data_IF_373514043400
#
_entry.id   IF_373514043400
#
_cell.length_a   1.000
_cell.length_b   1.000
_cell.length_c   1.000
_cell.angle_alpha   90.00
_cell.angle_beta   90.00
_cell.angle_gamma   90.00
#
_symmetry.space_group_name_H-M   'P 1'
#
loop_
_entity.id
_entity.type
_entity.pdbx_description
1 polymer ?
#
# COMPACT_ATOMS: atom_id res chain seq x y z
N UNK A 1 -16.29 -2.19 -3.57
CA UNK A 1 -15.52 -3.60 -3.34
C UNK A 1 -14.28 -2.50 -2.58
N UNK A 2 -13.60 -3.40 -0.84
CA UNK A 2 -13.36 -2.52 -0.35
C UNK A 2 -11.52 -3.15 -0.74
N UNK A 3 -10.49 -2.36 -0.67
CA UNK A 3 -9.29 -1.89 -1.04
C UNK A 3 -8.31 -1.63 0.12
N UNK A 4 -7.64 -2.33 0.92
CA UNK A 4 -6.87 -2.11 2.11
C UNK A 4 -5.64 -1.18 1.16
N UNK A 5 -5.00 -0.14 2.14
CA UNK A 5 -3.79 0.49 1.43
C UNK A 5 -2.94 0.59 2.44
N UNK A 6 -1.35 0.50 2.68
CA UNK A 6 -0.61 0.73 3.72
C UNK A 6 0.61 1.37 2.88
N UNK A 7 2.00 1.95 3.60
CA UNK A 7 2.78 1.75 3.14
C UNK A 7 3.95 2.51 4.24
N UNK A 8 5.26 2.24 4.28
CA UNK A 8 6.16 2.80 5.29
C UNK A 8 6.58 1.86 6.11
N UNK A 9 6.47 0.49 6.26
CA UNK A 9 6.15 -0.54 6.96
C UNK A 9 7.21 -0.81 8.24
N UNK A 10 8.27 -0.40 7.62
CA UNK A 10 9.84 -0.27 8.23
C UNK A 10 10.06 -1.40 9.40
N UNK A 11 9.88 -2.81 9.15
CA UNK A 11 9.88 -3.52 9.54
C UNK A 11 8.92 -4.10 10.92
N UNK A 12 8.16 -3.06 10.97
CA UNK A 12 7.08 -3.05 11.93
C UNK A 12 6.40 -4.33 12.52
N UNK A 13 6.65 -5.68 12.61
CA UNK A 13 5.99 -6.45 12.47
C UNK A 13 4.43 -6.81 12.96
N UNK A 14 4.58 -6.26 14.36
CA UNK A 14 3.30 -5.79 15.08
C UNK A 14 2.43 -5.35 14.30
N UNK A 15 2.91 -4.24 14.10
CA UNK A 15 1.69 -3.45 12.95
C UNK A 15 1.45 -4.08 11.63
N UNK A 16 1.53 -4.72 11.05
CA UNK A 16 1.83 -5.77 9.84
C UNK A 16 0.67 -6.78 10.46
N UNK A 17 0.92 -7.36 11.15
CA UNK A 17 0.19 -8.65 11.95
C UNK A 17 -0.76 -7.58 11.83
N UNK A 18 -1.24 -6.77 12.75
CA UNK A 18 -2.50 -6.87 13.36
C UNK A 18 -3.20 -5.48 11.88
N UNK A 19 -2.40 -5.07 11.29
CA UNK A 19 -3.30 -4.71 9.81
C UNK A 19 -3.78 -5.62 8.95
N UNK A 20 -2.98 -6.50 8.87
CA UNK A 20 -3.66 -7.81 7.96
C UNK A 20 -4.59 -8.60 8.67
N UNK A 21 -4.88 -8.96 9.89
CA UNK A 21 -5.71 -9.19 10.34
C UNK A 21 -6.89 -8.56 10.59
N UNK A 22 -6.71 -7.47 10.62
CA UNK A 22 -7.67 -6.37 10.44
C UNK A 22 -8.75 -6.40 8.34
N UNK A 23 -7.86 -6.35 8.10
CA UNK A 23 -8.10 -6.37 6.24
C UNK A 23 -8.45 -8.02 5.86
N UNK A 24 -8.31 -9.04 6.86
CA UNK A 24 -8.66 -10.30 6.69
C UNK A 24 -10.10 -10.19 7.17
N UNK A 25 -10.58 -10.07 8.34
CA UNK A 25 -12.04 -9.64 8.71
C UNK A 25 -12.52 -8.47 8.16
N UNK A 26 -12.22 -7.51 7.57
CA UNK A 26 -13.32 -6.80 6.62
C UNK A 26 -13.71 -7.66 5.34
N UNK A 27 -12.79 -8.84 4.81
CA UNK A 27 -13.25 -9.81 3.73
C UNK A 27 -12.12 -8.66 3.18
N UNK A 28 -11.14 -7.99 3.03
CA UNK A 28 -10.19 -7.15 1.80
C UNK A 28 -9.17 -8.02 1.35
N UNK A 29 -9.61 -8.08 0.38
CA UNK A 29 -8.92 -9.17 -0.89
C UNK A 29 -7.33 -9.03 -1.42
N UNK A 30 -7.58 -6.96 -1.50
CA UNK A 30 -6.60 -6.61 -2.30
C UNK A 30 -5.76 -5.57 -1.76
N UNK A 31 -4.32 -5.63 -1.41
CA UNK A 31 -3.86 -4.63 -0.42
C UNK A 31 -2.83 -3.71 -1.70
N UNK A 32 -2.71 -2.09 -1.43
CA UNK A 32 -1.82 -1.83 -1.80
C UNK A 32 -0.65 -1.01 -1.32
N UNK A 33 0.59 -1.59 -1.30
CA UNK A 33 1.82 -1.11 -0.03
C UNK A 33 2.85 -0.40 -1.23
N UNK A 34 2.39 1.19 -0.65
CA UNK A 34 3.20 2.38 -1.32
C UNK A 34 4.35 2.48 -1.21
N UNK A 35 5.22 1.57 -1.07
CA UNK A 35 6.70 1.64 -0.70
C UNK A 35 7.37 1.28 0.91
N UNK A 36 8.89 1.95 0.91
CA UNK A 36 9.18 1.52 2.00
C UNK A 36 8.83 0.09 3.01
N UNK A 37 8.80 -0.73 1.97
CA UNK A 37 8.55 -2.13 3.02
C UNK A 37 9.45 -2.47 3.76
N UNK A 38 11.14 -2.37 3.36
CA UNK A 38 12.23 -2.53 4.13
C UNK A 38 12.67 -4.66 3.90
N UNK A 39 13.17 -5.04 4.89
CA UNK A 39 13.86 -5.78 4.59
C UNK A 39 13.51 -7.20 3.57
N UNK A 40 13.96 -7.77 3.14
CA UNK A 40 13.87 -8.65 2.27
C UNK A 40 12.92 -9.93 2.99
N UNK A 41 13.76 -10.55 3.92
CA UNK A 41 13.28 -11.36 4.42
C UNK A 41 11.94 -11.03 5.45
N UNK A 42 11.87 -9.79 5.69
CA UNK A 42 11.08 -9.85 6.91
C UNK A 42 9.59 -9.86 5.72
N UNK A 43 9.46 -8.63 4.34
CA UNK A 43 8.55 -8.85 3.61
C UNK A 43 7.89 -10.25 3.48
N UNK A 44 8.89 -11.07 3.18
CA UNK A 44 7.66 -12.05 2.79
C UNK A 44 7.86 -13.13 3.85
N UNK A 45 8.27 -12.75 5.38
CA UNK A 45 7.91 -13.52 6.57
C UNK A 45 6.46 -12.81 6.73
N UNK A 46 6.24 -11.60 7.00
CA UNK A 46 5.44 -10.91 7.66
C UNK A 46 3.87 -10.40 6.85
N UNK A 47 4.24 -10.72 5.68
CA UNK A 47 3.00 -9.66 4.78
C UNK A 47 2.57 -10.79 4.23
N UNK A 48 3.81 -11.43 2.83
CA UNK A 48 3.52 -12.20 1.69
C UNK A 48 3.06 -13.87 2.74
N UNK A 49 3.95 -14.34 3.56
CA UNK A 49 3.53 -15.32 4.23
C UNK A 49 2.05 -15.43 4.96
N UNK A 50 1.75 -14.19 5.16
CA UNK A 50 0.37 -14.21 6.37
C UNK A 50 -0.92 -13.65 5.64
N UNK A 51 -0.78 -12.85 4.26
CA UNK A 51 -1.85 -12.49 3.63
C UNK A 51 -2.14 -13.11 2.12
N UNK A 52 -3.40 -13.85 2.40
CA UNK A 52 -4.18 -14.46 1.49
C UNK A 52 -4.40 -13.92 0.25
N UNK A 53 -4.71 -12.74 0.78
CA UNK A 53 -5.31 -11.95 -0.40
C UNK A 53 -4.07 -11.37 -1.54
N UNK A 54 -4.81 -10.91 -2.59
CA UNK A 54 -3.53 -10.06 -4.24
C UNK A 54 -2.94 -8.84 -2.96
N UNK A 55 -1.61 -8.52 -3.13
CA UNK A 55 -0.65 -7.91 -2.93
C UNK A 55 -0.16 -6.86 -4.30
N UNK A 56 -0.27 -5.74 -4.38
CA UNK A 56 0.36 -4.94 -4.86
C UNK A 56 1.64 -4.06 -4.19
N UNK A 57 2.37 -3.55 -4.75
CA UNK A 57 3.37 -2.91 -4.56
C UNK A 57 4.58 -2.64 -5.00
N UNK A 58 4.69 -1.38 -4.51
CA UNK A 58 5.84 -0.50 -5.04
C UNK A 58 6.95 -0.02 -4.17
N UNK A 59 8.27 0.05 -4.93
CA UNK A 59 9.82 0.04 -3.80
C UNK A 59 9.74 1.86 -3.65
N UNK A 60 9.85 2.07 -2.02
CA UNK A 60 10.46 3.29 -1.71
C UNK A 60 12.04 3.58 -1.81
N UNK A 61 12.37 4.41 -1.41
CA UNK A 61 14.01 4.99 -1.05
C UNK A 61 14.59 3.91 -0.66
N UNK A 62 13.71 3.58 0.74
CA UNK A 62 14.72 2.58 1.63
C UNK A 62 14.82 1.16 1.20
N UNK A 63 14.04 0.77 0.34
CA UNK A 63 13.95 -0.76 -0.34
C UNK A 63 15.24 -0.77 -0.91
N UNK A 64 16.56 -1.30 -0.04
CA UNK A 64 17.79 -1.40 -0.80
C UNK A 64 18.19 -2.37 -1.62
N UNK A 65 17.70 -3.43 -1.63
CA UNK A 65 18.11 -4.90 -2.09
C UNK A 65 16.97 -5.44 -2.74
N UNK A 66 16.30 -5.00 -3.86
CA UNK A 66 15.17 -5.28 -4.86
C UNK A 66 15.09 -6.43 -5.72
N UNK A 67 16.62 -6.78 -5.81
CA UNK A 67 16.24 -7.68 -6.52
C UNK A 67 16.13 -9.27 -5.26
N UNK A 68 16.78 -9.43 -4.57
CA UNK A 68 16.69 -10.03 -3.55
C UNK A 68 14.97 -10.27 -2.83
N UNK A 69 14.40 -9.02 -2.92
CA UNK A 69 13.20 -8.82 -2.92
C UNK A 69 12.18 -9.78 -3.42
N UNK A 70 12.78 -9.42 -4.96
CA UNK A 70 11.89 -10.18 -6.11
C UNK A 70 11.94 -11.74 -6.25
N UNK A 71 13.42 -12.01 -5.74
CA UNK A 71 13.69 -13.53 -5.70
C UNK A 71 13.55 -14.17 -4.60
N UNK A 72 12.96 -13.71 -3.78
CA UNK A 72 12.45 -14.32 -2.31
C UNK A 72 10.64 -14.58 -2.17
N UNK A 73 10.20 -13.01 -3.22
CA UNK A 73 8.62 -13.17 -3.24
C UNK A 73 8.64 -14.27 -4.26
N UNK A 74 9.31 -14.64 -5.38
CA UNK A 74 9.39 -15.75 -6.14
C UNK A 74 9.69 -17.39 -5.89
N UNK A 75 10.47 -17.10 -5.01
CA UNK A 75 10.46 -18.49 -3.78
C UNK A 75 8.80 -18.82 -3.17
N UNK A 76 8.51 -18.25 -2.81
CA UNK A 76 7.38 -18.41 -2.20
C UNK A 76 6.22 -18.68 -2.85
N UNK A 77 6.28 -19.20 -4.43
CA UNK A 77 5.37 -19.43 -5.53
C UNK A 77 4.21 -18.21 -5.36
N UNK A 78 3.92 -17.56 -5.24
CA UNK A 78 2.65 -16.93 -5.18
C UNK A 78 2.56 -16.04 -6.86
N UNK A 79 1.88 -16.10 -7.00
CA UNK A 79 1.15 -15.25 -8.61
C UNK A 79 0.33 -13.98 -7.91
N UNK A 80 -0.11 -13.80 -6.55
CA UNK A 80 -0.87 -12.84 -6.78
C UNK A 80 0.23 -11.49 -5.67
N UNK A 81 1.15 -11.65 -6.04
CA UNK A 81 1.95 -10.82 -5.32
C UNK A 81 2.65 -10.33 -6.14
N UNK A 82 2.47 -8.67 -6.88
CA UNK A 82 3.14 -7.97 -7.24
C UNK A 82 4.24 -7.05 -6.85
N UNK A 83 5.29 -6.68 -7.55
CA UNK A 83 6.09 -5.89 -7.63
C UNK A 83 6.30 -5.31 -8.75
N UNK A 84 6.20 -4.01 -8.58
CA UNK A 84 5.86 -3.17 -10.14
C UNK A 84 6.89 -2.53 -10.07
N UNK A 85 7.85 -2.61 -9.38
CA UNK A 85 9.37 -1.28 -9.46
C UNK A 85 9.05 0.08 -9.17
N UNK A 86 8.89 1.12 -9.14
CA UNK A 86 8.95 2.45 -8.68
C UNK A 86 7.42 2.94 -8.95
N UNK A 87 6.80 2.44 -9.76
CA UNK A 87 5.34 2.85 -10.55
C UNK A 87 5.11 1.88 -10.73
N UNK A 88 3.45 1.70 -10.41
CA UNK A 88 2.22 0.92 -10.38
C UNK A 88 0.92 1.57 -11.74
N UNK A 89 0.49 0.91 -12.03
CA UNK A 89 -0.55 1.07 -13.56
C UNK A 89 -1.52 0.28 -13.52
N UNK A 90 -2.42 0.54 -12.70
CA UNK A 90 -3.20 -0.88 -12.73
C UNK A 90 -4.93 -0.68 -12.51
N UNK A 91 -5.69 -1.45 -13.19
CA UNK A 91 -6.78 -1.69 -13.20
C UNK A 91 -7.59 -2.52 -12.08
N UNK A 92 -8.28 -2.28 -11.04
CA UNK A 92 -9.48 -3.20 -10.37
C UNK A 92 -10.66 -2.57 -10.13
N UNK A 93 -11.31 -3.71 -10.28
CA UNK A 93 -12.91 -3.57 -10.32
C UNK A 93 -13.61 -2.05 -11.35
N UNK A 94 -12.68 -1.84 -12.43
CA UNK A 94 -13.02 -0.77 -13.82
C UNK A 94 -12.20 0.51 -12.96
N UNK A 95 -11.69 0.52 -11.86
CA UNK A 95 -11.34 1.46 -11.47
C UNK A 95 -9.37 2.06 -12.01
N UNK A 96 -8.96 2.96 -12.29
CA UNK A 96 -7.72 2.88 -12.47
C UNK A 96 -6.66 3.54 -11.41
N UNK A 97 -5.99 2.99 -10.96
CA UNK A 97 -5.11 3.06 -9.82
C UNK A 97 -3.68 3.38 -10.52
N UNK A 98 -3.08 4.22 -9.69
CA UNK A 98 -1.42 4.50 -9.94
C UNK A 98 -0.98 4.41 -8.27
N UNK A 99 0.29 3.98 -8.57
CA UNK A 99 1.21 3.62 -6.76
C UNK A 99 2.52 4.02 -7.14
N UNK A 100 2.95 5.36 -6.73
CA UNK A 100 4.31 5.65 -6.63
C UNK A 100 5.40 6.28 -4.82
N UNK A 101 5.69 6.07 -4.45
CA UNK A 101 6.38 6.32 -3.38
C UNK A 101 6.08 7.70 -2.98
N UNK A 102 7.03 8.15 -3.66
CA UNK A 102 7.48 9.37 -3.89
C UNK A 102 5.95 10.77 -4.01
N UNK A 103 5.51 11.55 -3.52
CA UNK A 103 4.53 12.44 -3.28
C UNK A 103 4.83 13.25 -4.65
N UNK A 104 5.53 13.82 -5.06
CA UNK A 104 5.62 14.80 -6.25
C UNK A 104 5.01 14.08 -7.54
N UNK A 105 5.83 12.76 -7.48
CA UNK A 105 5.58 12.08 -9.36
C UNK A 105 3.75 11.74 -8.49
N UNK A 106 3.77 11.09 -7.33
CA UNK A 106 1.93 10.71 -7.38
C UNK A 106 0.87 11.84 -7.76
N UNK A 107 1.58 13.46 -7.28
CA UNK A 107 0.98 14.21 -7.59
C UNK A 107 0.45 14.32 -8.98
N UNK A 108 1.65 14.36 -10.12
CA UNK A 108 1.40 14.31 -11.16
C UNK A 108 0.55 13.35 -11.80
N UNK A 109 0.79 12.41 -11.29
CA UNK A 109 0.15 11.30 -11.75
C UNK A 109 -1.85 11.96 -11.53
N UNK A 110 -1.79 12.17 -10.16
CA UNK A 110 -3.49 12.22 -10.02
C UNK A 110 -3.94 13.87 -10.61
N UNK A 111 -2.57 14.80 -11.13
CA UNK A 111 -3.38 15.82 -11.76
C UNK A 111 -3.42 15.55 -13.58
N UNK A 112 -2.88 14.31 -13.87
CA UNK A 112 -3.37 14.06 -15.21
C UNK A 112 -4.58 13.64 -15.64
N UNK A 113 -5.44 13.39 -14.61
CA UNK A 113 -6.92 13.07 -14.77
C UNK A 113 -7.18 11.96 -15.66
N UNK A 114 -5.97 10.77 -15.54
CA UNK A 114 -6.06 9.61 -16.29
C UNK A 114 -6.92 8.68 -14.80
N UNK A 115 -6.28 8.58 -13.77
CA UNK A 115 -6.60 8.06 -12.90
C UNK A 115 -7.77 7.78 -11.84
N UNK A 116 -8.59 7.02 -11.26
CA UNK A 116 -9.52 7.27 -10.25
C UNK A 116 -9.01 7.07 -8.54
N UNK A 117 -7.71 6.72 -8.37
CA UNK A 117 -7.19 6.80 -6.89
C UNK A 117 -5.47 6.72 -7.55
N UNK A 118 -4.98 7.32 -6.79
CA UNK A 118 -3.74 7.57 -6.81
C UNK A 118 -2.98 7.50 -5.60
N UNK A 119 -2.04 6.08 -5.65
CA UNK A 119 -1.77 6.39 -3.96
C UNK A 119 -0.10 6.53 -3.66
N UNK A 120 0.65 6.98 -2.60
CA UNK A 120 2.43 7.01 -1.90
C UNK A 120 2.05 7.04 -0.80
N UNK A 121 3.74 7.45 -0.30
CA UNK A 121 3.90 7.34 1.38
C UNK A 121 5.13 8.22 1.41
N UNK A 122 6.40 7.96 1.86
CA UNK A 122 7.40 8.74 1.93
C UNK A 122 7.58 9.83 2.98
N UNK A 123 6.64 10.31 3.16
CA UNK A 123 6.54 11.40 4.18
C UNK A 123 5.96 11.05 5.71
N UNK A 124 5.37 9.74 5.90
CA UNK A 124 4.74 9.35 7.16
C UNK A 124 3.63 10.41 7.35
N UNK A 125 3.27 10.98 6.21
CA UNK A 125 2.21 11.97 6.98
C UNK A 125 0.76 11.51 6.23
N UNK A 126 0.13 10.87 7.02
CA UNK A 126 -1.66 10.30 6.51
C UNK A 126 -2.61 11.58 6.16
N UNK A 127 -2.62 11.23 4.82
CA UNK A 127 -3.72 12.27 3.70
C UNK A 127 -4.29 11.74 2.98
N UNK A 128 -5.44 12.51 2.76
CA UNK A 128 -6.16 12.15 1.23
C UNK A 128 -7.08 13.72 0.99
N UNK A 129 -6.58 13.45 -0.27
CA UNK A 129 -7.88 14.89 -0.76
C UNK A 129 -7.85 14.43 -2.49
N UNK A 130 -8.66 15.20 -2.95
CA UNK A 130 -9.48 15.23 -4.06
C UNK A 130 -8.51 16.07 -5.30
N UNK A 131 -8.15 15.45 -6.34
CA UNK A 131 -7.33 15.95 -7.67
C UNK A 131 -8.18 15.83 -8.92
N UNK A 132 -8.92 16.64 -9.36
CA UNK A 132 -9.20 16.26 -10.32
C UNK A 132 -10.53 15.03 -10.23
N UNK A 133 -10.58 14.43 -10.91
CA UNK A 133 -11.36 12.93 -10.45
C UNK A 133 -11.00 12.16 -9.20
N UNK A 134 -9.56 11.91 -9.26
CA UNK A 134 -9.00 11.08 -8.41
C UNK A 134 -8.87 11.61 -6.85
N UNK A 135 -9.05 10.15 -6.46
CA UNK A 135 -8.60 10.45 -4.53
C UNK A 135 -7.20 10.48 -4.60
N UNK A 136 -6.39 11.17 -4.09
CA UNK A 136 -4.84 11.39 -3.96
C UNK A 136 -4.91 10.71 -2.80
N UNK A 137 -4.13 9.91 -1.81
CA UNK A 137 -4.10 9.40 -0.87
C UNK A 137 -2.57 9.05 -0.39
N UNK A 138 -2.36 9.58 0.48
CA UNK A 138 -1.20 9.06 1.25
C UNK A 138 -1.29 8.32 2.87
N UNK A 139 -1.38 7.10 3.14
CA UNK A 139 -2.00 6.13 4.27
C UNK A 139 -1.24 6.59 5.86
N UNK A 140 -0.44 7.16 5.61
CA UNK A 140 0.77 7.56 6.51
C UNK A 140 1.71 6.07 6.49
N UNK A 141 2.36 6.29 7.77
CA UNK A 141 3.17 5.23 7.92
C UNK A 141 2.32 3.85 8.67
N UNK A 142 2.44 2.37 8.45
CA UNK A 142 2.04 1.83 9.07
C UNK A 142 2.99 1.23 10.47
N UNK A 143 4.56 1.71 10.11
CA UNK A 143 4.94 1.61 11.29
C UNK A 143 5.17 2.47 12.54
N UNK A 144 4.43 3.38 12.55
CA UNK A 144 4.36 4.71 13.54
C UNK A 144 5.26 5.36 13.87
N UNK A 145 6.81 5.15 12.79
CA UNK A 145 8.12 6.12 13.18
C UNK A 145 7.81 7.68 12.78
N UNK A 146 7.82 8.29 13.77
CA UNK A 146 7.59 9.55 14.06
C UNK A 146 6.56 10.74 13.41
N UNK A 147 5.65 9.38 13.15
CA UNK A 147 4.28 9.63 12.89
C UNK A 147 3.19 8.63 13.75
N UNK A 148 1.62 8.48 14.03
CA UNK A 148 1.22 7.85 14.48
C UNK A 148 0.96 6.98 13.19
N UNK A 149 0.75 5.76 13.88
CA UNK A 149 0.75 4.46 13.28
C UNK A 149 -0.40 4.28 12.28
N UNK A 150 -0.33 4.17 11.06
CA UNK A 150 -1.72 4.44 10.46
C UNK A 150 -2.03 3.43 8.86
N UNK A 151 -3.26 3.40 8.37
CA UNK A 151 -3.68 2.53 7.14
C UNK A 151 -4.33 3.36 6.23
N UNK A 152 -5.19 2.84 5.23
CA UNK A 152 -6.11 3.53 4.54
C UNK A 152 -6.90 2.85 3.96
N UNK A 153 -8.37 2.54 3.84
CA UNK A 153 -8.96 2.09 2.82
C UNK A 153 -9.61 2.56 1.58
N UNK A 154 -10.24 2.65 0.45
CA UNK A 154 -10.63 2.57 -0.25
C UNK A 154 -11.85 2.17 -0.89
N UNK A 155 -13.02 2.42 -1.33
CA UNK A 155 -14.19 1.87 -1.87
C UNK A 155 -14.18 2.30 -3.29
N UNK A 156 -14.24 1.30 -4.16
CA UNK A 156 -14.31 1.17 -5.75
C UNK A 156 -15.77 1.48 -6.02
N UNK A 157 -16.81 1.86 -5.41
CA UNK A 157 -18.47 1.62 -5.51
C UNK A 157 -18.22 2.93 -5.66
N UNK A 158 -17.99 3.42 -4.70
CA UNK A 158 -18.29 4.97 -4.14
C UNK A 158 -17.68 5.95 -4.59
N UNK A 159 -15.93 5.90 -4.46
CA UNK A 159 -14.30 6.40 -4.33
C UNK A 159 -14.41 6.88 -3.40
N UNK A 160 -14.80 6.45 -2.18
CA UNK A 160 -14.33 7.05 -0.84
C UNK A 160 -13.18 6.71 -0.46
N UNK A 161 -12.23 7.58 0.38
CA UNK A 161 -11.26 6.96 1.21
C UNK A 161 -11.10 7.16 3.10
N UNK A 162 -11.36 6.21 3.62
CA UNK A 162 -11.00 6.23 5.04
C UNK A 162 -9.87 6.09 5.35
N UNK A 163 -9.45 7.49 6.38
CA UNK A 163 -8.19 7.80 6.43
C UNK A 163 -8.24 6.50 8.41
N UNK A 164 -7.04 5.79 8.89
CA UNK A 164 -7.74 4.59 9.86
C UNK A 164 -6.12 4.74 11.02
N UNK A 165 -6.39 4.90 11.98
CA UNK A 165 -5.29 4.68 12.99
C UNK A 165 -5.46 3.08 12.87
N UNK A 166 -4.07 2.60 13.61
CA UNK A 166 -3.56 1.20 14.51
C UNK A 166 -4.22 1.09 15.09
N UNK A 167 -4.53 1.92 15.95
CA UNK A 167 -5.05 1.51 17.22
C UNK A 167 -6.47 1.58 17.40
N UNK A 168 -7.56 2.23 16.28
CA UNK A 168 -8.93 2.25 15.94
C UNK A 168 -9.38 1.03 15.21
N UNK A 169 -8.61 0.05 14.95
CA UNK A 169 -8.78 -0.93 14.10
C UNK A 169 -8.66 -2.46 14.85
N UNK A 170 -9.08 -2.37 15.89
CA UNK A 170 -8.70 -3.82 17.26
C UNK A 170 -10.12 -3.83 17.86
#
# INVERSE_FOLDING_TARGET
>A
MLIGIISDTHDNIPNIEKALAWFTKQGIKIILHCGDICAPGTFVKSIVANYLGTIHCVFGNVDGDRFLTLQKVHETGRDDVFLHGELAEIEIDGRKIAMNHYPEIARRLAESGAFDLVCYGHNHIQSSETIGKAAFVNPGTLAGLFAPATLATYDTATGEVALLGINDIT
#
